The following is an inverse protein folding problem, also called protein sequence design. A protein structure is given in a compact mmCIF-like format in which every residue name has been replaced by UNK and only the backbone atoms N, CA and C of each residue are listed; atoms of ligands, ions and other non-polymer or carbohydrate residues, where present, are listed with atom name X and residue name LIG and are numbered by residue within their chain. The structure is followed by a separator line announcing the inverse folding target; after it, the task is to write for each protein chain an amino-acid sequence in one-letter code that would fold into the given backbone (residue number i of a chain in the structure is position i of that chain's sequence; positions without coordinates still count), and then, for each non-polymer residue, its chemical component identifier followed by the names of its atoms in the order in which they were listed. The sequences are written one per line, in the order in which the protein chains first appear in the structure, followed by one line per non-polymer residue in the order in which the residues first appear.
data_IF_901151510628
#
_entry.id   IF_901151510628
#
_cell.length_a   1.000
_cell.length_b   1.000
_cell.length_c   1.000
_cell.angle_alpha   90.00
_cell.angle_beta   90.00
_cell.angle_gamma   90.00
#
_symmetry.space_group_name_H-M   'P 1'
#
loop_
_entity.id
_entity.type
_entity.pdbx_description
1 polymer ?
#
# COMPACT_ATOMS: atom_id res chain seq x y z
N UNK A 1 -8.26 32.21 35.16
CA UNK A 1 -8.53 32.97 33.58
C UNK A 1 -7.84 31.94 32.93
N UNK A 2 -8.39 30.81 31.62
CA UNK A 2 -8.38 30.30 31.18
C UNK A 2 -7.98 30.57 29.71
N UNK A 3 -6.97 30.70 29.11
CA UNK A 3 -7.22 30.68 27.70
C UNK A 3 -7.66 29.83 26.43
N UNK A 4 -8.71 29.93 25.67
CA UNK A 4 -9.54 28.45 25.00
C UNK A 4 -8.00 28.48 23.97
N UNK A 5 -7.42 27.28 23.80
CA UNK A 5 -6.32 26.53 22.98
C UNK A 5 -7.33 26.50 21.58
N UNK A 6 -6.72 27.34 20.42
CA UNK A 6 -8.05 26.96 18.97
C UNK A 6 -6.89 25.99 18.40
N UNK A 7 -7.67 24.75 18.31
CA UNK A 7 -7.49 23.30 17.40
C UNK A 7 -7.56 23.90 16.50
N UNK A 8 -6.90 24.49 15.55
CA UNK A 8 -6.61 24.55 13.74
C UNK A 8 -7.47 23.27 13.40
N UNK A 9 -7.91 22.94 12.87
CA UNK A 9 -8.36 21.19 11.81
C UNK A 9 -8.10 22.10 10.73
N UNK A 10 -6.71 22.60 10.32
CA UNK A 10 -6.80 22.43 8.94
C UNK A 10 -5.87 20.68 8.30
N UNK A 11 -7.54 20.46 7.47
CA UNK A 11 -7.04 18.82 7.18
C UNK A 11 -6.10 19.18 5.71
N UNK A 12 -5.21 19.30 5.71
CA UNK A 12 -4.29 19.76 4.77
C UNK A 12 -4.27 18.26 3.52
N UNK A 13 -4.03 17.19 3.72
CA UNK A 13 -4.92 16.03 2.88
C UNK A 13 -5.59 16.72 1.94
N UNK A 14 -5.38 17.24 1.00
CA UNK A 14 -5.89 17.11 -0.34
C UNK A 14 -6.09 15.72 -0.40
N UNK A 15 -7.53 14.88 -0.69
CA UNK A 15 -7.55 13.73 -1.07
C UNK A 15 -6.72 13.51 -2.47
N UNK A 16 -5.74 13.71 -2.82
CA UNK A 16 -5.04 13.14 -4.12
C UNK A 16 -5.60 11.73 -3.76
N UNK A 17 -6.98 11.49 -4.61
CA UNK A 17 -7.29 10.34 -4.99
C UNK A 17 -6.28 10.24 -6.48
N UNK A 18 -5.46 9.33 -5.64
CA UNK A 18 -3.77 9.11 -6.91
C UNK A 18 -5.43 7.53 -7.82
N UNK A 19 -6.03 7.83 -8.40
CA UNK A 19 -5.96 7.07 -9.06
C UNK A 19 -5.36 6.14 -10.12
N UNK A 20 -4.21 5.64 -9.63
CA UNK A 20 -3.28 5.02 -10.04
C UNK A 20 -3.94 3.80 -11.32
N UNK A 21 -3.45 4.54 -12.67
CA UNK A 21 -4.34 3.40 -13.77
C UNK A 21 -3.83 2.33 -13.82
N UNK A 22 -5.05 1.64 -14.07
CA UNK A 22 -5.15 0.62 -14.28
C UNK A 22 -4.47 0.04 -15.56
N UNK A 23 -2.79 0.35 -15.36
CA UNK A 23 -2.03 -0.54 -16.48
C UNK A 23 -1.76 -2.08 -15.59
N UNK A 24 -1.90 -3.14 -15.68
CA UNK A 24 -1.65 -4.23 -14.95
C UNK A 24 -0.92 -4.31 -13.83
N UNK A 25 -1.30 -3.73 -13.13
CA UNK A 25 -0.60 -3.69 -11.38
C UNK A 25 -0.34 -4.60 -11.07
N UNK A 26 -0.12 -5.82 -11.26
CA UNK A 26 0.78 -7.42 -11.12
C UNK A 26 1.65 -6.90 -10.97
N UNK A 27 2.95 -6.57 -11.47
CA UNK A 27 4.36 -6.16 -11.26
C UNK A 27 4.73 -6.17 -10.13
N UNK A 28 4.22 -4.63 -9.78
CA UNK A 28 4.89 -3.87 -8.39
C UNK A 28 4.42 -5.31 -6.74
N UNK A 29 3.40 -5.62 -7.01
CA UNK A 29 2.84 -6.33 -6.04
C UNK A 29 3.64 -7.70 -5.54
N UNK A 30 3.87 -8.43 -7.15
CA UNK A 30 4.84 -9.45 -7.37
C UNK A 30 6.46 -9.19 -7.09
N UNK A 31 6.97 -8.05 -7.15
CA UNK A 31 8.27 -7.61 -7.07
C UNK A 31 8.47 -7.69 -5.17
N UNK A 32 7.41 -6.96 -4.57
CA UNK A 32 7.10 -6.85 -3.31
C UNK A 32 7.10 -8.03 -2.75
N UNK A 33 6.40 -8.93 -2.95
CA UNK A 33 6.14 -10.24 -2.40
C UNK A 33 7.46 -10.99 -2.41
N UNK A 34 7.57 -11.14 -4.03
CA UNK A 34 9.29 -11.63 -4.10
C UNK A 34 9.96 -11.16 -3.41
N UNK A 35 10.30 -10.18 -2.73
CA UNK A 35 11.35 -9.29 -1.69
C UNK A 35 10.80 -9.94 -0.59
N UNK A 36 10.16 -9.97 -0.30
CA UNK A 36 9.52 -10.17 1.22
C UNK A 36 9.59 -12.08 1.46
N UNK A 37 9.77 -12.40 0.41
CA UNK A 37 9.35 -14.04 0.37
C UNK A 37 10.80 -14.76 0.30
N UNK A 38 11.40 -14.47 -1.02
CA UNK A 38 13.18 -15.00 -1.03
C UNK A 38 14.03 -14.47 -0.96
N UNK A 39 13.95 -12.78 -0.38
CA UNK A 39 14.81 -11.84 0.01
C UNK A 39 15.72 -11.33 -1.63
N UNK A 40 15.09 -11.95 -2.44
CA UNK A 40 15.47 -11.87 -4.03
C UNK A 40 15.18 -9.99 -4.05
N UNK A 41 16.38 -9.52 -4.66
CA UNK A 41 16.44 -8.16 -5.23
C UNK A 41 17.05 -7.84 -6.27
N UNK A 42 16.17 -7.26 -7.67
CA UNK A 42 16.75 -6.87 -9.05
C UNK A 42 18.52 -6.12 -8.65
N UNK A 43 19.08 -6.68 -10.28
CA UNK A 43 20.17 -6.34 -10.40
C UNK A 43 20.87 -4.87 -10.01
N UNK A 44 19.73 -3.75 -10.24
CA UNK A 44 19.96 -2.74 -10.61
C UNK A 44 19.69 -2.06 -9.10
N UNK A 45 20.35 -1.28 -8.51
CA UNK A 45 20.84 -0.57 -7.36
C UNK A 45 19.54 0.21 -6.72
N UNK A 46 19.25 0.90 -8.11
CA UNK A 46 17.90 1.69 -7.82
C UNK A 46 16.63 0.85 -7.78
N UNK A 47 16.84 0.29 -8.76
CA UNK A 47 15.40 -0.28 -8.59
C UNK A 47 15.63 -0.96 -6.91
N UNK A 48 16.00 -1.96 -6.58
CA UNK A 48 16.05 -2.41 -5.17
C UNK A 48 15.85 -1.14 -4.16
N UNK A 49 16.79 -0.21 -4.19
CA UNK A 49 16.25 0.66 -3.35
C UNK A 49 14.81 1.22 -3.24
N UNK A 50 14.70 1.46 -4.10
CA UNK A 50 12.86 1.38 -4.43
C UNK A 50 11.82 0.50 -3.93
N UNK A 51 12.20 -1.00 -4.15
CA UNK A 51 11.38 -2.29 -3.72
C UNK A 51 11.46 -1.73 -2.09
N UNK A 52 12.71 -1.58 -1.90
CA UNK A 52 12.82 -2.22 -0.13
C UNK A 52 12.35 -0.68 0.63
N UNK A 53 12.29 0.24 -0.08
CA UNK A 53 11.38 1.78 0.64
C UNK A 53 9.90 1.42 0.25
N UNK A 54 9.30 0.59 -1.00
CA UNK A 54 7.69 0.21 -0.97
C UNK A 54 7.85 -0.67 0.16
N UNK A 55 8.61 -1.93 0.37
CA UNK A 55 8.43 -3.27 1.07
C UNK A 55 8.17 -2.75 2.63
N UNK A 56 8.59 -2.03 3.28
CA UNK A 56 8.81 -1.13 4.55
C UNK A 56 7.04 -0.89 4.78
N UNK A 57 6.58 -1.11 3.88
CA UNK A 57 4.92 -0.49 4.05
C UNK A 57 4.58 -2.15 4.08
N UNK A 58 4.84 -3.16 3.93
CA UNK A 58 4.30 -4.48 3.49
C UNK A 58 4.72 -5.37 4.17
N UNK A 59 3.74 -6.44 4.40
CA UNK A 59 4.05 -8.17 5.25
C UNK A 59 3.36 -9.17 4.24
N UNK A 60 4.04 -9.89 4.67
CA UNK A 60 3.08 -11.77 4.30
C UNK A 60 2.72 -12.05 5.75
N UNK A 61 1.75 -12.06 5.85
CA UNK A 61 0.72 -12.96 6.45
C UNK A 61 0.01 -14.45 6.04
N UNK A 62 0.17 -15.22 5.89
CA UNK A 62 -0.27 -16.47 5.57
C UNK A 62 -0.06 -16.57 4.23
N UNK A 63 0.68 -16.36 3.51
CA UNK A 63 0.97 -16.16 2.06
C UNK A 63 0.35 -14.91 1.53
N UNK A 64 0.01 -14.28 2.05
CA UNK A 64 -1.00 -13.03 1.99
C UNK A 64 -0.49 -12.17 1.90
N UNK A 65 -0.10 -10.68 0.82
CA UNK A 65 0.21 -9.57 1.19
C UNK A 65 -0.72 -8.79 1.68
N UNK A 66 0.07 -7.99 2.84
CA UNK A 66 -0.62 -6.77 3.27
C UNK A 66 -0.21 -5.50 3.31
N UNK A 67 -0.70 -4.24 3.65
CA UNK A 67 -0.38 -2.76 3.52
C UNK A 67 -1.03 -2.34 4.81
N UNK A 68 0.56 -2.16 5.27
CA UNK A 68 0.03 -1.21 6.92
C UNK A 68 -0.13 0.15 6.14
N UNK A 69 -1.34 0.44 6.74
CA UNK A 69 -2.01 1.80 7.10
C UNK A 69 -1.43 2.68 7.84
N UNK A 70 -1.57 3.77 7.76
CA UNK A 70 -1.09 5.15 8.52
C UNK A 70 -1.42 4.82 9.73
N UNK A 71 -2.93 4.20 10.27
CA UNK A 71 -3.32 3.97 11.47
C UNK A 71 -2.78 2.54 12.08
N UNK A 72 -1.65 1.80 11.75
CA UNK A 72 -1.21 0.60 12.08
C UNK A 72 -2.03 -0.60 11.88
N UNK A 73 -3.11 -0.51 11.41
CA UNK A 73 -4.13 -1.31 10.94
C UNK A 73 -3.25 -2.48 9.27
N UNK A 74 -3.35 -3.39 9.05
CA UNK A 74 -3.38 -4.54 7.85
C UNK A 74 -3.94 -4.32 7.10
N UNK A 75 -4.15 -3.54 5.89
CA UNK A 75 -5.05 -3.84 4.34
C UNK A 75 -4.56 -5.26 3.84
N UNK A 76 -5.44 -5.99 3.28
CA UNK A 76 -5.27 -7.49 2.33
C UNK A 76 -4.84 -6.25 1.34
N UNK A 77 -3.61 -6.98 0.46
CA UNK A 77 -3.99 -6.66 -1.07
C UNK A 77 -4.59 -7.31 -1.84
N UNK A 78 -5.46 -7.10 -2.55
CA UNK A 78 -6.55 -7.73 -3.58
C UNK A 78 -5.53 -8.10 -4.75
N UNK A 79 -5.72 -8.82 -5.38
CA UNK A 79 -5.30 -9.44 -6.72
C UNK A 79 -6.68 -8.47 -7.90
N UNK A 80 -6.30 -8.24 -8.90
CA UNK A 80 -7.00 -7.58 -10.03
C UNK A 80 -8.70 -8.52 -9.81
N UNK A 81 -8.59 -9.69 -10.24
CA UNK A 81 -9.82 -10.09 -9.99
C UNK A 81 -9.93 -10.36 -8.54
N UNK A 82 -9.74 -10.69 -7.35
CA UNK A 82 -10.10 -10.34 -6.04
C UNK A 82 -10.97 -9.04 -5.85
N UNK A 83 -10.39 -8.43 -6.64
CA UNK A 83 -11.05 -6.29 -6.05
C UNK A 83 -12.39 -6.47 -7.12
N UNK A 84 -12.26 -6.80 -8.42
CA UNK A 84 -13.28 -6.91 -9.13
C UNK A 84 -14.32 -7.84 -9.25
N UNK A 85 -14.36 -8.71 -8.69
CA UNK A 85 -15.31 -9.73 -7.52
C UNK A 85 -15.95 -8.94 -6.22
N UNK A 86 -15.26 -8.65 -5.63
CA UNK A 86 -15.77 -7.52 -4.61
C UNK A 86 -16.47 -6.72 -4.68
N UNK A 87 -15.81 -5.62 -5.87
CA UNK A 87 -17.07 -4.44 -6.16
C UNK A 87 -17.84 -5.42 -7.17
N UNK A 88 -17.98 -6.05 -7.84
CA UNK A 88 -19.51 -6.79 -8.49
C UNK A 88 -20.22 -7.27 -7.63
N UNK A 89 -20.04 -7.59 -6.45
CA UNK A 89 -20.78 -8.14 -5.12
C UNK A 89 -21.13 -6.57 -4.48
N UNK A 90 -20.94 -5.34 -4.61
CA UNK A 90 -21.25 -4.34 -3.73
C UNK A 90 -22.47 -4.47 -4.56
N UNK A 91 -22.61 -4.25 -5.70
CA UNK A 91 -24.28 -3.49 -6.36
C UNK A 91 -24.62 -4.46 -6.90
#
# INVERSE_FOLDING_TARGET
MLLPIYLQTTSSIAAVSVCSTIETNTDWTYEIGKYLWIRELPKDKKQTQKIQVQAAHFTLIRDKLYRQSFRGSYLKCLSGPEAQYILANLY
#
